data_IF_412573305838
#
_entry.id   IF_412573305838
#
_cell.length_a   1.000
_cell.length_b   1.000
_cell.length_c   1.000
_cell.angle_alpha   90.00
_cell.angle_beta   90.00
_cell.angle_gamma   90.00
#
_symmetry.space_group_name_H-M   'P 1'
#
loop_
_entity.id
_entity.type
_entity.pdbx_description
1 polymer ?
#
# COMPACT_ATOMS: atom_id res chain seq x y z
N UNK A 1 3.05 9.42 13.87
CA UNK A 1 3.80 8.39 13.08
C UNK A 1 3.79 8.63 11.23
N UNK A 2 4.91 8.16 11.13
CA UNK A 2 5.48 8.26 9.10
C UNK A 2 5.21 7.06 8.86
N UNK A 3 4.17 7.02 7.79
CA UNK A 3 4.10 6.02 6.71
C UNK A 3 4.86 5.37 5.53
N UNK A 4 4.95 4.75 5.23
CA UNK A 4 5.73 4.88 4.02
C UNK A 4 5.20 5.29 2.82
N UNK A 5 5.79 5.68 1.30
CA UNK A 5 5.60 6.40 0.69
C UNK A 5 4.52 5.87 -0.14
N UNK A 6 4.61 4.76 -0.25
CA UNK A 6 3.48 3.85 -1.06
C UNK A 6 2.22 3.86 -0.72
N UNK A 7 1.72 4.14 0.61
CA UNK A 7 1.03 3.62 0.96
C UNK A 7 -0.19 6.03 1.18
N UNK A 8 0.83 6.87 1.31
CA UNK A 8 0.68 8.01 0.95
C UNK A 8 0.10 8.33 -0.87
N UNK A 9 1.52 7.93 -1.52
CA UNK A 9 1.22 7.68 -3.24
C UNK A 9 -0.35 7.00 -3.52
N UNK A 10 -0.62 5.59 -2.84
CA UNK A 10 -2.01 5.35 -3.61
C UNK A 10 -3.15 5.84 -2.84
N UNK A 11 -2.78 6.33 -1.31
CA UNK A 11 -3.94 6.97 -0.75
C UNK A 11 -4.76 8.57 -1.40
N UNK A 12 -3.11 9.13 -2.27
CA UNK A 12 -3.12 10.30 -2.91
C UNK A 12 -3.69 10.27 -4.42
N UNK A 13 -3.58 8.80 -4.98
CA UNK A 13 -3.67 8.52 -6.43
C UNK A 13 -2.70 8.79 -7.20
N UNK A 14 -1.92 9.00 -6.61
CA UNK A 14 0.18 9.43 -7.34
C UNK A 14 0.39 8.05 -8.20
N UNK A 15 0.01 6.90 -7.15
CA UNK A 15 0.31 5.39 -7.80
C UNK A 15 -0.48 4.68 -8.03
N UNK A 16 -0.82 3.79 -9.03
CA UNK A 16 -2.24 2.69 -8.86
C UNK A 16 -1.48 1.50 -8.52
N UNK A 17 -2.49 0.53 -7.73
CA UNK A 17 -2.37 -0.40 -6.97
C UNK A 17 -1.38 -1.19 -7.88
N UNK A 18 -1.19 -1.43 -8.93
CA UNK A 18 -0.07 -2.15 -9.46
C UNK A 18 1.16 -1.59 -9.21
N UNK A 19 1.56 -0.82 -9.32
CA UNK A 19 2.71 0.17 -9.34
C UNK A 19 3.16 -0.17 -7.50
N UNK A 20 2.45 -0.17 -6.55
CA UNK A 20 2.50 -0.33 -5.39
C UNK A 20 2.77 -1.88 -5.24
N UNK A 21 1.71 -2.96 -5.84
CA UNK A 21 2.36 -4.83 -6.18
C UNK A 21 3.84 -4.55 -6.37
N UNK A 22 4.33 -3.92 -7.54
CA UNK A 22 5.90 -3.86 -7.72
C UNK A 22 6.96 -3.19 -6.80
N UNK A 23 6.51 -2.01 -5.78
CA UNK A 23 6.76 -1.37 -4.97
C UNK A 23 6.99 -2.73 -3.82
N UNK A 24 6.24 -3.17 -3.59
CA UNK A 24 6.40 -4.84 -2.71
C UNK A 24 7.26 -5.13 -2.86
N UNK A 25 6.90 -6.33 -4.43
CA UNK A 25 7.89 -7.43 -5.08
C UNK A 25 9.63 -7.25 -4.77
N UNK A 26 9.87 -5.68 -4.83
CA UNK A 26 11.16 -4.89 -4.93
C UNK A 26 11.90 -4.77 -3.71
N UNK A 27 10.86 -5.28 -2.36
CA UNK A 27 11.04 -5.09 -0.55
C UNK A 27 11.05 -3.05 -0.51
N UNK A 28 10.45 -2.59 -1.34
CA UNK A 28 10.72 -0.98 -1.44
C UNK A 28 9.30 -0.65 -0.30
N UNK A 29 8.28 -1.28 -0.59
CA UNK A 29 7.20 -1.40 0.41
C UNK A 29 6.84 -2.36 1.16
N UNK A 30 6.73 -3.06 2.63
CA UNK A 30 6.42 -4.03 3.02
C UNK A 30 4.54 -4.15 3.30
N UNK A 31 4.30 -5.27 3.74
CA UNK A 31 2.72 -5.73 3.78
C UNK A 31 2.14 -5.01 5.26
N UNK A 32 3.49 -4.56 6.05
CA UNK A 32 2.88 -4.49 7.28
C UNK A 32 3.18 -2.79 6.91
N UNK A 33 3.77 -1.95 6.06
CA UNK A 33 3.71 -0.74 5.70
C UNK A 33 1.90 -0.41 5.18
N UNK A 34 1.73 -1.65 4.53
CA UNK A 34 0.03 -1.15 3.73
C UNK A 34 -0.73 -1.47 5.09
N UNK A 35 -0.70 -2.49 5.62
CA UNK A 35 -1.09 -2.44 7.13
C UNK A 35 -1.42 -1.25 8.11
N UNK A 36 -0.38 -0.98 8.32
CA UNK A 36 0.06 0.80 8.68
C UNK A 36 -1.44 1.23 8.24
N UNK A 37 -1.39 1.54 6.77
CA UNK A 37 -1.45 2.55 5.59
C UNK A 37 -3.76 1.89 6.37
N UNK A 38 -3.81 1.00 6.14
CA UNK A 38 -5.46 -0.02 6.57
C UNK A 38 -5.77 0.60 8.31
N UNK A 39 -5.37 0.65 9.06
CA UNK A 39 -5.39 0.97 10.30
C UNK A 39 -5.26 2.52 10.90
N UNK A 40 -4.71 3.30 9.62
CA UNK A 40 -4.70 4.92 9.87
C UNK A 40 -5.70 5.54 8.89
N UNK A 41 -6.45 4.84 8.08
CA UNK A 41 -7.60 4.86 7.06
C UNK A 41 -6.83 5.49 6.10
N UNK A 42 -6.04 5.42 5.57
CA UNK A 42 -5.27 6.11 4.15
C UNK A 42 -5.29 4.87 3.30
N UNK A 43 -5.92 3.57 3.71
CA UNK A 43 -5.42 2.33 2.93
C UNK A 43 -7.48 1.69 2.96
N UNK A 44 -8.08 1.63 1.91
CA UNK A 44 -9.26 0.82 2.14
C UNK A 44 -9.11 -0.75 2.83
N UNK A 45 -9.59 -1.94 3.49
CA UNK A 45 -9.45 -2.86 3.23
C UNK A 45 -9.97 -3.65 1.80
N UNK A 46 -10.67 -3.10 0.99
CA UNK A 46 -9.96 -3.84 -0.17
C UNK A 46 -9.41 -3.21 -0.85
N UNK A 47 -8.79 -2.00 -1.36
CA UNK A 47 -7.57 -1.98 -1.70
C UNK A 47 -6.46 -2.61 -0.97
N UNK A 48 -6.17 -2.90 0.22
CA UNK A 48 -5.91 -4.03 0.97
C UNK A 48 -5.33 -5.44 0.14
N UNK A 49 -6.90 -5.88 0.18
CA UNK A 49 -7.16 -7.47 -0.58
C UNK A 49 -6.80 -7.57 -2.12
N UNK A 50 -6.73 -6.11 -2.90
CA UNK A 50 -6.45 -6.39 -3.90
C UNK A 50 -4.87 -6.01 -4.05
N UNK A 51 -4.59 -5.55 -3.14
CA UNK A 51 -2.81 -5.93 -3.49
C UNK A 51 -2.17 -6.75 -2.77
N UNK A 52 -2.83 -7.38 -1.90
CA UNK A 52 -2.41 -8.66 -1.46
C UNK A 52 -2.80 -10.07 -1.76
N UNK A 53 -3.92 -9.84 -3.10
CA UNK A 53 -4.67 -11.33 -3.57
C UNK A 53 -3.67 -12.01 -4.73
N UNK A 54 -2.53 -11.56 -4.96
CA UNK A 54 -1.82 -12.04 -6.13
C UNK A 54 -0.21 -12.33 -5.51
N UNK A 55 0.18 -11.94 -4.59
CA UNK A 55 1.43 -12.18 -3.80
C UNK A 55 1.84 -13.60 -3.48
#
# INVERSE_FOLDING_TARGET
>A
MKLNFWVYALSYKWATAEMVKEAIAYDDCSIEDIRKGVETGYITKEEFQELTSEL
#
